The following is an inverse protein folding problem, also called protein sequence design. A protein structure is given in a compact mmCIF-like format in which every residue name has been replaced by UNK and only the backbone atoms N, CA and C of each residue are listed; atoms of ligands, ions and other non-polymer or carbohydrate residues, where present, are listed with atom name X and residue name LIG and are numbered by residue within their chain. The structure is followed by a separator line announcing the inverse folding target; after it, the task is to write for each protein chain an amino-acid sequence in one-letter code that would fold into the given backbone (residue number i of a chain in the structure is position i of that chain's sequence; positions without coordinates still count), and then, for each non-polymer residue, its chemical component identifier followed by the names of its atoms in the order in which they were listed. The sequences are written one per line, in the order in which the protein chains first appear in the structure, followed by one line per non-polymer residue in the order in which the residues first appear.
data_IF_020051571989
#
_entry.id   IF_020051571989
#
_cell.length_a   1.000
_cell.length_b   1.000
_cell.length_c   1.000
_cell.angle_alpha   90.00
_cell.angle_beta   90.00
_cell.angle_gamma   90.00
#
_symmetry.space_group_name_H-M   'P 1'
#
loop_
_entity.id
_entity.type
_entity.pdbx_description
1 polymer ?
#
# COMPACT_ATOMS: atom_id res chain seq x y z
N UNK A 1 2.17 19.78 28.33
CA UNK A 1 3.44 18.98 27.53
C UNK A 1 3.35 19.90 26.49
N UNK A 2 4.65 20.86 26.76
CA UNK A 2 4.51 22.52 25.89
C UNK A 2 6.01 21.97 25.28
N UNK A 3 6.64 20.69 25.17
CA UNK A 3 7.54 21.24 24.29
C UNK A 3 7.78 20.21 23.09
N UNK A 4 6.60 19.82 22.37
CA UNK A 4 6.48 19.53 20.95
C UNK A 4 5.28 20.00 20.25
N UNK A 5 6.06 21.10 19.21
CA UNK A 5 5.08 21.54 18.53
C UNK A 5 3.68 21.27 18.15
N UNK A 6 3.87 19.88 17.90
CA UNK A 6 2.79 19.23 17.11
C UNK A 6 1.95 18.12 18.29
N UNK A 7 0.41 18.42 18.25
CA UNK A 7 -0.39 17.50 19.22
C UNK A 7 -0.48 16.42 18.27
N UNK A 8 -0.92 15.00 19.29
CA UNK A 8 -1.08 13.98 18.86
C UNK A 8 -1.51 13.56 17.12
N UNK A 9 -2.71 14.26 17.20
CA UNK A 9 -3.23 14.60 15.63
C UNK A 9 -2.78 14.93 14.91
N UNK A 10 -1.49 15.64 14.93
CA UNK A 10 -0.78 16.13 13.57
C UNK A 10 0.40 15.34 13.55
N UNK A 11 0.82 14.33 15.23
CA UNK A 11 1.64 13.09 14.28
C UNK A 11 1.32 12.17 13.78
N UNK A 12 -0.39 11.69 13.97
CA UNK A 12 -0.54 10.60 12.96
C UNK A 12 -0.91 11.29 11.69
N UNK A 13 -0.97 12.50 11.62
CA UNK A 13 -0.94 12.79 10.17
C UNK A 13 0.44 13.15 9.12
N UNK A 14 0.65 13.26 10.35
CA UNK A 14 2.86 12.98 9.71
C UNK A 14 2.70 11.59 9.56
N UNK A 15 2.79 10.51 9.62
CA UNK A 15 2.43 9.17 9.83
C UNK A 15 1.78 8.82 8.60
N UNK A 16 0.83 9.09 8.20
CA UNK A 16 -0.47 9.38 7.27
C UNK A 16 0.66 9.57 6.08
N UNK A 17 0.66 10.94 5.86
CA UNK A 17 1.58 11.65 4.70
C UNK A 17 3.27 10.75 4.32
N UNK A 18 3.82 10.37 5.14
CA UNK A 18 4.69 9.36 5.11
C UNK A 18 4.85 8.26 4.74
N UNK A 19 3.71 7.47 4.83
CA UNK A 19 3.40 6.21 4.21
C UNK A 19 2.67 6.16 3.18
N UNK A 20 2.10 7.24 2.70
CA UNK A 20 1.73 7.99 1.56
C UNK A 20 3.15 8.24 0.10
N UNK A 21 3.70 8.84 0.68
CA UNK A 21 5.22 9.16 -0.01
C UNK A 21 5.89 7.99 -0.06
N UNK A 22 6.14 7.05 0.47
CA UNK A 22 6.63 6.05 0.40
C UNK A 22 5.87 4.87 -0.67
N UNK A 23 4.24 5.14 -0.88
CA UNK A 23 4.02 3.91 -2.02
C UNK A 23 4.00 5.19 -2.97
N UNK A 24 3.96 6.09 -2.89
CA UNK A 24 4.37 7.52 -3.99
C UNK A 24 5.56 7.40 -4.72
N UNK A 25 6.86 6.85 -3.82
CA UNK A 25 8.14 6.61 -4.21
C UNK A 25 8.31 5.20 -5.06
N UNK A 26 7.73 4.52 -4.45
CA UNK A 26 7.49 3.04 -5.00
C UNK A 26 6.74 2.88 -6.13
N UNK A 27 6.02 3.66 -5.91
CA UNK A 27 5.06 4.26 -7.97
C UNK A 27 6.25 4.50 -8.94
N UNK A 28 6.93 5.41 -7.85
CA UNK A 28 7.79 6.72 -9.38
C UNK A 28 8.78 5.70 -9.82
N UNK A 29 9.52 4.55 -8.65
CA UNK A 29 10.49 4.20 -9.39
C UNK A 29 9.80 2.80 -10.29
N UNK A 30 9.16 2.16 -10.34
CA UNK A 30 8.68 1.08 -11.00
C UNK A 30 8.56 1.47 -11.88
N UNK A 31 9.22 0.51 -13.02
CA UNK A 31 9.80 0.21 -14.58
C UNK A 31 8.29 -0.09 -14.92
N UNK A 32 7.71 1.05 -15.33
CA UNK A 32 6.25 0.89 -15.83
C UNK A 32 5.75 0.51 -17.12
N UNK A 33 6.76 0.70 -18.30
CA UNK A 33 7.03 -0.06 -19.38
C UNK A 33 7.30 -1.35 -19.30
N UNK A 34 8.46 -1.97 -18.23
CA UNK A 34 8.28 -3.44 -18.02
C UNK A 34 7.03 -3.76 -17.56
N UNK A 35 6.42 -3.14 -16.46
CA UNK A 35 5.35 -3.74 -16.16
C UNK A 35 3.96 -3.75 -16.70
N UNK A 36 3.93 -3.14 -17.96
CA UNK A 36 2.86 -2.53 -19.09
C UNK A 36 3.13 -3.48 -20.08
N UNK A 37 4.18 -3.48 -21.19
CA UNK A 37 4.54 -3.77 -21.96
C UNK A 37 5.08 -5.63 -22.14
N UNK A 38 6.11 -5.68 -21.40
CA UNK A 38 6.62 -6.96 -20.89
C UNK A 38 6.23 -7.98 -19.78
N UNK A 39 5.16 -7.30 -18.74
CA UNK A 39 4.66 -8.16 -18.06
C UNK A 39 5.72 -8.60 -17.08
N UNK A 40 6.74 -8.27 -17.09
CA UNK A 40 7.93 -8.18 -16.01
C UNK A 40 7.71 -8.70 -14.48
N UNK A 41 6.72 -7.35 -14.22
CA UNK A 41 5.97 -7.43 -12.62
C UNK A 41 5.37 -8.70 -12.23
N UNK A 42 3.95 -8.36 -13.76
CA UNK A 42 3.28 -10.25 -12.97
C UNK A 42 4.19 -11.68 -13.20
N UNK A 43 5.05 -11.70 -13.91
CA UNK A 43 5.75 -12.78 -14.10
C UNK A 43 6.82 -13.65 -12.84
N UNK A 44 7.31 -11.89 -12.70
CA UNK A 44 8.16 -12.34 -11.10
C UNK A 44 7.66 -12.53 -10.22
N UNK A 45 5.90 -11.97 -9.94
CA UNK A 45 5.21 -12.64 -9.06
C UNK A 45 4.46 -14.19 -9.15
N UNK A 46 4.16 -14.06 -10.20
CA UNK A 46 3.95 -15.82 -10.44
C UNK A 46 5.02 -16.86 -10.31
N UNK A 47 6.29 -16.67 -10.53
CA UNK A 47 7.36 -17.42 -10.25
C UNK A 47 7.63 -17.33 -8.57
N UNK A 48 7.45 -16.27 -7.98
CA UNK A 48 7.69 -16.43 -6.39
C UNK A 48 6.10 -16.93 -6.23
N UNK A 49 4.80 -16.79 -6.66
CA UNK A 49 3.87 -17.74 -6.08
C UNK A 49 3.83 -19.13 -6.62
N UNK A 50 4.31 -19.30 -7.67
CA UNK A 50 4.87 -20.94 -8.24
C UNK A 50 5.59 -21.52 -6.69
N UNK A 51 6.68 -20.51 -6.21
CA UNK A 51 7.41 -21.26 -5.21
C UNK A 51 6.94 -21.63 -3.42
N UNK A 52 5.73 -20.78 -3.86
CA UNK A 52 5.01 -20.61 -2.32
C UNK A 52 4.65 -21.46 -1.35
N UNK A 53 4.94 -21.60 -0.23
CA UNK A 53 4.86 -22.96 0.77
C UNK A 53 3.09 -23.53 0.97
N UNK A 54 2.16 -21.96 0.48
CA UNK A 54 0.77 -22.09 0.49
C UNK A 54 0.16 -22.54 -0.66
N UNK A 55 -0.60 -23.35 -0.45
CA UNK A 55 -1.51 -23.74 -1.85
C UNK A 55 -2.43 -22.44 -2.21
N UNK A 56 -3.13 -21.79 -1.49
CA UNK A 56 -4.38 -20.74 -1.33
C UNK A 56 -3.68 -20.06 -1.87
N UNK A 57 -2.35 -19.50 -1.87
CA UNK A 57 -1.69 -18.09 -2.75
C UNK A 57 -1.17 -18.89 -3.73
N UNK A 58 -0.85 -20.06 -3.85
CA UNK A 58 -0.91 -20.29 -5.73
C UNK A 58 -1.95 -20.01 -6.28
N UNK A 59 -2.70 -20.92 -5.88
CA UNK A 59 -4.55 -21.13 -6.40
C UNK A 59 -5.22 -19.85 -6.76
N UNK A 60 -4.86 -18.80 -5.89
CA UNK A 60 -5.40 -17.61 -5.74
C UNK A 60 -5.12 -16.69 -7.16
N UNK A 61 -3.59 -16.96 -7.27
CA UNK A 61 -2.82 -16.59 -8.21
C UNK A 61 -3.21 -17.09 -9.65
N UNK A 62 -3.44 -17.93 -9.89
CA UNK A 62 -3.85 -19.13 -10.74
C UNK A 62 -5.36 -18.54 -11.11
N UNK A 63 -5.96 -18.33 -10.16
CA UNK A 63 -7.50 -17.87 -10.55
C UNK A 63 -7.81 -16.40 -10.84
N UNK A 64 -6.53 -15.43 -10.26
CA UNK A 64 -7.39 -14.28 -9.82
C UNK A 64 -6.84 -13.18 -11.01
N UNK A 65 -5.03 -13.43 -11.12
CA UNK A 65 -3.80 -12.74 -11.55
C UNK A 65 -3.41 -13.33 -13.14
N UNK A 66 -3.70 -14.51 -12.87
CA UNK A 66 -3.18 -15.09 -14.53
C UNK A 66 -4.16 -15.34 -15.20
N UNK A 67 -5.53 -14.97 -15.61
CA UNK A 67 -6.19 -14.75 -16.52
C UNK A 67 -5.86 -13.71 -16.78
N UNK A 68 -5.83 -12.57 -16.27
CA UNK A 68 -6.08 -11.23 -16.52
C UNK A 68 -4.04 -10.23 -16.20
N UNK A 69 -3.32 -10.74 -16.82
CA UNK A 69 -1.94 -10.11 -16.17
C UNK A 69 -1.68 -8.67 -16.54
N UNK A 70 -1.67 -8.20 -17.62
CA UNK A 70 -2.19 -7.22 -18.02
C UNK A 70 -2.54 -6.39 -17.35
N UNK A 71 -4.43 -6.43 -17.03
CA UNK A 71 -4.67 -5.55 -16.20
C UNK A 71 -4.40 -5.83 -14.75
N UNK A 72 -4.14 -6.84 -14.04
CA UNK A 72 -3.68 -6.83 -13.30
C UNK A 72 -2.25 -6.39 -13.22
N UNK A 73 -1.73 -5.81 -13.92
CA UNK A 73 -0.15 -4.69 -13.87
C UNK A 73 -0.75 -3.60 -13.49
N UNK A 74 -1.92 -3.48 -14.45
CA UNK A 74 -2.46 -1.85 -14.21
C UNK A 74 -3.05 -1.33 -12.90
N UNK A 75 -3.83 -2.78 -12.20
CA UNK A 75 -4.33 -2.23 -11.03
C UNK A 75 -3.87 -2.34 -10.13
N UNK A 76 -2.44 -2.78 -10.11
CA UNK A 76 -1.46 -2.91 -8.85
C UNK A 76 -1.00 -1.52 -9.19
N UNK A 77 -0.20 -1.06 -10.03
CA UNK A 77 0.51 0.07 -10.31
C UNK A 77 -0.42 1.29 -10.31
N UNK A 78 -1.74 1.26 -10.64
CA UNK A 78 -2.39 2.46 -10.08
C UNK A 78 -2.91 2.01 -8.91
N UNK A 79 -2.96 1.46 -7.95
CA UNK A 79 -3.44 1.37 -6.53
C UNK A 79 -2.45 1.77 -5.51
N UNK A 80 -1.19 1.59 -6.13
CA UNK A 80 0.26 2.30 -5.69
C UNK A 80 0.26 3.60 -5.52
N UNK A 81 -0.29 3.92 -6.80
CA UNK A 81 -0.50 5.72 -6.99
C UNK A 81 -1.40 6.24 -6.56
N UNK A 82 -2.83 5.70 -6.25
CA UNK A 82 -4.15 6.09 -5.70
C UNK A 82 -3.90 5.94 -4.03
N UNK A 83 -3.47 4.56 -3.20
CA UNK A 83 -2.98 4.90 -2.00
C UNK A 83 -1.76 5.83 -1.71
N UNK A 84 -0.81 6.19 -2.22
CA UNK A 84 -0.02 7.01 -2.30
C UNK A 84 -0.72 8.81 -2.33
N UNK A 85 -1.31 9.42 -2.99
CA UNK A 85 -2.11 10.19 -3.49
C UNK A 85 -3.11 10.53 -2.43
N UNK A 86 -4.25 9.17 -2.25
CA UNK A 86 -4.93 9.33 -1.11
C UNK A 86 -3.98 9.60 0.18
N UNK A 87 -3.06 8.84 0.57
CA UNK A 87 -2.48 9.20 2.24
C UNK A 87 -1.94 10.60 1.98
N UNK A 88 -1.48 11.13 1.02
CA UNK A 88 -0.96 12.48 1.14
C UNK A 88 -1.80 13.73 1.11
N UNK A 89 -2.57 13.95 0.34
CA UNK A 89 -3.45 14.63 0.24
C UNK A 89 -4.88 14.45 1.53
N UNK A 90 -5.07 13.39 2.08
CA UNK A 90 -5.70 12.87 2.56
C UNK A 90 -7.21 12.78 2.26
N UNK A 91 -7.31 12.04 1.43
CA UNK A 91 -8.72 12.11 0.73
C UNK A 91 -9.25 10.85 0.62
N UNK A 92 -10.42 10.47 0.98
CA UNK A 92 -10.51 9.15 1.41
C UNK A 92 -9.96 8.53 2.44
N UNK A 93 -8.87 8.70 3.18
CA UNK A 93 -8.30 7.97 4.00
C UNK A 93 -8.49 6.91 4.76
N UNK A 94 -9.54 6.83 4.83
CA UNK A 94 -9.86 5.50 5.85
C UNK A 94 -10.06 4.41 5.02
N UNK A 95 -10.19 4.31 3.47
CA UNK A 95 -10.85 3.83 2.78
C UNK A 95 -8.68 3.42 1.82
N UNK A 96 -7.96 4.51 1.76
CA UNK A 96 -6.86 4.62 1.34
C UNK A 96 -6.07 3.55 2.82
N UNK A 97 -6.23 3.84 3.77
CA UNK A 97 -5.70 3.12 4.59
C UNK A 97 -5.81 1.93 4.94
N UNK A 98 -7.23 1.35 4.80
CA UNK A 98 -7.23 -0.36 4.41
C UNK A 98 -7.10 -0.77 3.20
N UNK A 99 -6.90 -0.08 2.42
CA UNK A 99 -6.37 -0.38 1.24
C UNK A 99 -4.78 -0.75 1.48
N UNK A 100 -4.49 0.17 1.44
CA UNK A 100 -2.94 0.46 1.57
C UNK A 100 -2.54 -1.06 3.04
N UNK A 101 -3.05 -0.91 3.71
CA UNK A 101 -2.87 -2.09 5.03
C UNK A 101 -3.32 -3.68 4.18
N UNK A 102 -4.65 -3.83 3.29
CA UNK A 102 -4.53 -5.28 2.57
C UNK A 102 -3.04 -5.38 1.15
N UNK A 103 -2.61 -4.25 0.54
CA UNK A 103 -2.05 -4.64 0.34
C UNK A 103 -0.79 -5.06 0.87
N UNK A 104 -0.59 -4.01 1.76
CA UNK A 104 0.68 -4.78 2.84
C UNK A 104 0.76 -6.25 2.73
N UNK A 105 -0.03 -6.55 3.93
CA UNK A 105 -0.58 -7.75 3.63
C UNK A 105 -0.77 -8.72 2.77
N UNK A 106 -0.85 -8.44 1.74
CA UNK A 106 -0.57 -9.48 0.36
C UNK A 106 0.71 -9.40 -0.08
N UNK A 107 1.46 -8.38 -0.09
CA UNK A 107 2.99 -8.85 0.10
C UNK A 107 3.47 -9.39 1.26
N UNK A 108 3.77 -9.12 2.02
CA UNK A 108 3.56 -10.05 3.17
C UNK A 108 3.77 -11.49 2.93
N UNK A 109 2.44 -11.84 2.79
CA UNK A 109 2.23 -13.35 2.34
C UNK A 109 3.11 -13.53 1.23
N UNK A 110 2.63 -12.72 0.08
CA UNK A 110 3.39 -13.30 -0.87
C UNK A 110 5.16 -13.21 -1.11
N UNK A 111 5.55 -12.44 -0.26
CA UNK A 111 6.97 -12.73 -0.20
C UNK A 111 7.72 -13.36 1.23
N UNK A 112 6.96 -14.10 1.83
CA UNK A 112 7.19 -14.89 3.28
C UNK A 112 8.63 -15.10 3.11
N UNK A 113 9.45 -15.59 1.92
CA UNK A 113 11.26 -16.04 1.88
C UNK A 113 11.67 -14.47 2.28
N UNK A 114 11.59 -13.59 1.97
CA UNK A 114 12.24 -12.21 1.95
C UNK A 114 12.33 -11.29 3.34
N UNK A 115 13.20 -11.18 4.07
CA UNK A 115 13.36 -10.76 5.27
C UNK A 115 12.79 -9.18 5.02
N UNK A 116 13.82 -8.73 4.60
CA UNK A 116 14.03 -7.10 4.33
C UNK A 116 12.40 -6.81 3.85
N UNK A 117 11.61 -7.59 2.97
CA UNK A 117 10.48 -7.04 2.53
C UNK A 117 9.10 -7.44 3.59
N UNK A 118 9.81 -8.58 3.89
CA UNK A 118 8.57 -8.71 5.84
C UNK A 118 8.83 -7.78 6.33
N UNK A 119 10.32 -6.90 7.02
CA UNK A 119 10.16 -5.80 8.04
C UNK A 119 9.20 -4.51 7.25
N UNK A 120 9.49 -4.26 6.12
CA UNK A 120 9.38 -3.02 5.70
C UNK A 120 7.35 -3.10 5.57
N UNK A 121 6.93 -4.00 4.88
CA UNK A 121 5.49 -4.76 4.88
C UNK A 121 4.79 -4.41 6.23
N UNK A 122 5.13 -5.20 7.21
CA UNK A 122 4.99 -4.91 8.83
C UNK A 122 4.95 -3.67 9.19
N UNK A 123 6.01 -3.05 8.90
CA UNK A 123 5.97 -1.32 9.60
C UNK A 123 4.35 -0.52 9.05
N UNK A 124 5.11 -0.79 7.64
CA UNK A 124 3.75 -0.24 6.34
C UNK A 124 2.49 -0.56 6.81
N UNK A 125 2.31 -1.66 7.20
CA UNK A 125 0.91 -2.37 8.08
C UNK A 125 0.41 -1.90 9.00
N UNK A 126 1.69 -1.95 10.24
CA UNK A 126 1.35 -1.31 11.41
C UNK A 126 1.18 0.28 11.15
N UNK A 127 1.80 1.02 10.18
CA UNK A 127 1.11 2.38 10.27
C UNK A 127 0.18 2.70 9.90
N UNK A 128 -0.10 1.95 8.91
CA UNK A 128 -1.41 1.76 8.29
C UNK A 128 -2.67 1.61 9.25
N UNK A 129 -2.78 1.11 10.20
CA UNK A 129 -3.35 0.78 11.97
C UNK A 129 -3.50 1.67 12.48
N UNK A 130 -2.39 2.06 12.78
CA UNK A 130 -1.92 3.19 13.85
C UNK A 130 -2.71 4.32 13.10
N UNK A 131 -2.83 4.69 11.74
CA UNK A 131 -3.08 5.79 11.01
C UNK A 131 -4.59 5.78 10.93
N UNK A 132 -5.51 4.54 11.13
CA UNK A 132 -6.82 4.65 10.56
C UNK A 132 -7.65 4.54 12.15
N UNK A 133 -6.66 3.69 13.25
CA UNK A 133 -7.47 4.28 14.53
C UNK A 133 -7.06 5.33 15.29
N UNK A 134 -5.85 5.78 14.99
CA UNK A 134 -5.65 7.64 15.77
C UNK A 134 -6.56 8.11 14.64
N UNK A 135 -7.42 8.16 13.84
CA UNK A 135 -8.12 8.69 12.65
C UNK A 135 -7.83 9.72 12.20
N UNK A 136 -6.44 9.92 11.59
CA UNK A 136 -5.24 10.58 11.03
C UNK A 136 -5.94 11.89 10.01
N UNK A 137 -7.22 11.45 9.60
CA UNK A 137 -7.59 12.37 8.67
C UNK A 137 -8.07 13.66 9.45
N UNK A 138 -8.14 13.70 10.89
CA UNK A 138 -8.66 14.86 11.29
C UNK A 138 -8.04 15.79 11.60
N UNK A 139 -6.75 15.68 11.15
CA UNK A 139 -5.81 16.84 10.42
C UNK A 139 -5.14 17.23 9.04
N UNK A 140 -4.75 17.96 8.72
CA UNK A 140 -3.90 18.28 7.32
C UNK A 140 -4.36 17.25 6.52
N UNK A 141 -6.05 17.14 6.21
CA UNK A 141 -6.75 16.51 5.19
C UNK A 141 -7.46 17.10 4.49
N UNK A 142 -7.82 16.71 3.08
CA UNK A 142 -9.00 17.09 2.55
C UNK A 142 -10.45 16.51 2.94
N UNK A 143 -10.32 15.46 3.43
CA UNK A 143 -11.36 14.94 4.47
C UNK A 143 -12.17 15.51 5.22
N UNK A 144 -11.19 16.33 6.53
CA UNK A 144 -11.59 17.17 6.82
C UNK A 144 -11.89 18.61 6.58
N UNK A 145 -11.57 18.89 5.48
CA UNK A 145 -11.81 20.31 4.98
C UNK A 145 -13.07 20.32 4.48
N UNK A 146 -13.45 19.05 3.81
CA UNK A 146 -14.33 18.78 3.01
C UNK A 146 -16.22 18.16 4.10
N UNK A 147 -15.82 17.81 5.66
CA UNK A 147 -16.64 17.48 6.19
C UNK A 147 -16.99 15.90 6.02
N UNK A 148 -15.92 16.03 5.29
CA UNK A 148 -16.03 13.80 5.11
C UNK A 148 -15.33 12.72 6.46
N UNK A 149 -15.88 11.95 6.89
CA UNK A 149 -16.07 10.98 8.30
C UNK A 149 -15.96 11.82 9.29
#
# INVERSE_FOLDING_TARGET
MDAIWLTGAEWVAVLRIGLGLWWLESWRHKDKKGWFERGTGIAWASDVAAKHRWNAVRSGFDVVVAPRPRTMAYVVVYAELALGLGLIAGFLTPIALVGGLLLNLLYLVLMIHDWAEQGQNSMMALISLVALFGMSWQTWSLDSALGLF
#
